data_IF_395092985426
#
_entry.id   IF_395092985426
#
_cell.length_a   1.000
_cell.length_b   1.000
_cell.length_c   1.000
_cell.angle_alpha   90.00
_cell.angle_beta   90.00
_cell.angle_gamma   90.00
#
_symmetry.space_group_name_H-M   'P 1'
#
loop_
_entity.id
_entity.type
_entity.pdbx_description
1 polymer ?
#
# COMPACT_ATOMS: atom_id res chain seq x y z
N UNK A 1 -21.40 -59.80 -73.09
CA UNK A 1 -22.80 -60.30 -72.28
C UNK A 1 -21.68 -59.37 -70.57
N UNK A 2 -21.74 -58.59 -69.49
CA UNK A 2 -21.38 -58.52 -68.40
C UNK A 2 -22.10 -57.31 -68.12
N UNK A 3 -23.05 -57.51 -67.18
CA UNK A 3 -23.91 -56.11 -66.64
C UNK A 3 -23.00 -55.19 -64.88
N UNK A 4 -22.70 -54.32 -65.26
CA UNK A 4 -22.56 -52.99 -64.51
C UNK A 4 -23.57 -52.65 -63.84
N UNK A 5 -23.60 -53.33 -62.32
CA UNK A 5 -23.82 -52.93 -61.10
C UNK A 5 -23.47 -51.37 -60.46
N UNK A 6 -24.16 -50.04 -60.61
CA UNK A 6 -23.98 -48.80 -60.13
C UNK A 6 -24.45 -48.86 -58.84
N UNK A 7 -23.51 -48.89 -57.90
CA UNK A 7 -23.64 -48.54 -56.30
C UNK A 7 -24.19 -47.25 -55.68
N UNK A 8 -24.91 -46.80 -55.39
CA UNK A 8 -25.10 -45.21 -55.45
C UNK A 8 -25.03 -45.23 -53.79
N UNK A 9 -24.04 -44.76 -53.18
CA UNK A 9 -23.16 -44.18 -51.91
C UNK A 9 -24.25 -42.68 -51.30
N UNK A 10 -25.39 -42.89 -50.38
CA UNK A 10 -25.70 -41.57 -49.71
C UNK A 10 -24.90 -41.28 -48.95
N UNK A 11 -24.50 -40.17 -48.53
CA UNK A 11 -23.49 -39.62 -47.66
C UNK A 11 -25.09 -38.81 -46.77
N UNK A 12 -24.73 -39.59 -45.83
CA UNK A 12 -25.60 -38.63 -44.69
C UNK A 12 -24.06 -37.55 -44.17
N UNK A 13 -24.69 -36.35 -44.45
CA UNK A 13 -23.80 -35.22 -43.61
C UNK A 13 -24.58 -34.99 -42.11
N UNK A 14 -23.77 -35.68 -41.00
CA UNK A 14 -24.05 -35.66 -40.31
C UNK A 14 -23.55 -33.56 -39.56
N UNK A 15 -24.77 -32.64 -39.36
CA UNK A 15 -24.27 -31.59 -39.30
C UNK A 15 -24.11 -31.36 -37.46
N UNK A 16 -22.80 -31.71 -36.86
CA UNK A 16 -22.52 -31.51 -34.99
C UNK A 16 -22.83 -29.71 -35.02
N UNK A 17 -24.02 -29.40 -34.47
CA UNK A 17 -24.23 -28.36 -33.74
C UNK A 17 -23.12 -28.15 -32.83
N UNK A 18 -21.89 -27.87 -32.98
CA UNK A 18 -21.08 -27.14 -31.35
C UNK A 18 -22.38 -25.64 -30.71
N UNK A 19 -22.67 -26.61 -29.77
CA UNK A 19 -23.09 -25.46 -29.18
C UNK A 19 -21.90 -25.19 -28.25
N UNK A 20 -22.04 -23.86 -28.40
CA UNK A 20 -20.70 -23.17 -27.88
C UNK A 20 -21.48 -22.55 -26.39
N UNK A 21 -21.24 -23.74 -25.16
CA UNK A 21 -21.82 -23.53 -23.58
C UNK A 21 -21.21 -21.97 -23.32
N UNK A 22 -21.49 -20.48 -23.93
CA UNK A 22 -21.41 -19.41 -23.25
C UNK A 22 -22.00 -19.92 -21.45
N UNK A 23 -21.43 -20.40 -20.62
CA UNK A 23 -21.57 -20.01 -19.78
C UNK A 23 -21.61 -18.46 -19.42
N UNK A 24 -22.65 -18.59 -19.15
CA UNK A 24 -23.24 -17.37 -18.73
C UNK A 24 -22.79 -17.23 -16.93
N UNK A 25 -21.83 -16.50 -16.68
CA UNK A 25 -20.73 -15.87 -15.70
C UNK A 25 -21.99 -15.22 -15.17
N UNK A 26 -22.63 -16.00 -13.65
CA UNK A 26 -23.70 -15.17 -13.20
C UNK A 26 -23.54 -13.57 -12.60
N UNK A 27 -24.06 -12.99 -13.20
CA UNK A 27 -23.73 -11.05 -12.83
C UNK A 27 -23.76 -11.42 -11.02
N UNK A 28 -22.54 -11.02 -10.60
CA UNK A 28 -22.18 -11.07 -9.15
C UNK A 28 -22.80 -9.81 -8.58
N UNK A 29 -23.82 -9.83 -8.08
CA UNK A 29 -24.68 -8.62 -7.76
C UNK A 29 -23.41 -7.73 -7.06
N UNK A 30 -23.53 -6.37 -7.73
CA UNK A 30 -23.19 -5.33 -7.05
C UNK A 30 -23.00 -5.30 -6.02
N UNK A 31 -22.04 -5.06 -5.02
CA UNK A 31 -22.43 -4.45 -3.40
C UNK A 31 -23.17 -3.72 -3.44
N UNK A 32 -24.39 -3.34 -2.09
CA UNK A 32 -24.79 -2.02 -1.95
C UNK A 32 -23.60 -0.91 -1.88
N UNK A 33 -23.92 0.45 -2.49
CA UNK A 33 -23.37 1.19 -2.31
C UNK A 33 -23.44 1.73 -0.60
N UNK A 34 -21.94 2.05 -0.10
CA UNK A 34 -21.63 2.41 1.15
C UNK A 34 -21.51 4.09 0.99
N UNK A 35 -22.42 4.93 1.77
CA UNK A 35 -22.35 6.61 1.61
C UNK A 35 -20.83 6.60 2.91
N UNK A 36 -20.18 6.97 2.11
CA UNK A 36 -18.91 7.73 2.93
C UNK A 36 -18.97 9.44 2.92
N UNK A 37 -18.79 9.26 3.87
CA UNK A 37 -18.41 10.77 4.34
C UNK A 37 -17.24 11.32 5.01
N UNK A 38 -16.61 12.59 4.29
CA UNK A 38 -14.92 12.65 4.48
C UNK A 38 -15.21 13.99 5.14
N UNK A 39 -14.29 14.12 5.87
CA UNK A 39 -13.95 15.46 6.63
C UNK A 39 -12.55 15.93 7.01
N UNK A 40 -11.87 16.95 6.08
CA UNK A 40 -10.58 17.12 6.53
C UNK A 40 -10.36 17.61 8.36
N UNK A 41 -9.71 17.25 8.46
CA UNK A 41 -8.76 17.50 10.04
C UNK A 41 -7.87 19.09 9.44
N UNK A 42 -7.13 18.70 11.19
CA UNK A 42 -5.95 19.95 11.62
C UNK A 42 -5.24 18.59 10.48
N UNK A 43 -4.12 19.84 10.15
CA UNK A 43 -2.55 19.33 9.00
C UNK A 43 -1.35 19.26 10.08
N UNK A 44 -0.24 18.92 9.77
CA UNK A 44 0.71 19.11 10.90
C UNK A 44 1.51 20.05 9.46
N UNK A 45 1.85 21.21 10.13
CA UNK A 45 2.58 21.84 8.71
C UNK A 45 3.91 21.75 8.61
N UNK A 46 4.76 21.71 7.65
CA UNK A 46 5.66 21.49 7.57
C UNK A 46 6.68 23.04 7.84
N UNK A 47 7.95 22.80 6.87
CA UNK A 47 8.73 24.05 7.93
C UNK A 47 9.82 24.65 6.53
N UNK A 48 10.08 25.85 6.83
CA UNK A 48 11.24 26.15 5.68
C UNK A 48 11.92 25.33 4.50
N UNK A 49 12.92 24.40 5.99
CA UNK A 49 14.26 23.34 5.59
C UNK A 49 13.50 22.21 4.70
N UNK A 50 12.46 21.91 5.24
CA UNK A 50 12.95 20.62 5.18
C UNK A 50 11.17 19.90 4.69
N UNK A 51 10.64 18.84 3.88
CA UNK A 51 9.40 18.36 3.58
C UNK A 51 9.21 17.33 4.39
N UNK A 52 8.04 17.27 4.86
CA UNK A 52 7.20 15.98 5.65
C UNK A 52 7.18 14.95 4.63
N UNK A 53 7.64 13.87 4.64
CA UNK A 53 6.68 12.88 3.77
C UNK A 53 6.76 11.77 4.09
N UNK A 54 5.94 10.26 3.23
CA UNK A 54 5.57 9.46 3.90
C UNK A 54 4.85 9.36 5.54
N UNK A 55 4.11 10.75 5.32
CA UNK A 55 3.59 10.67 7.00
C UNK A 55 2.58 9.42 6.94
N UNK A 56 2.73 8.67 7.92
CA UNK A 56 1.42 7.67 8.55
C UNK A 56 0.98 7.52 10.00
N UNK A 57 -0.22 7.45 10.25
CA UNK A 57 -0.78 7.84 11.60
C UNK A 57 -1.11 6.37 12.06
N UNK A 58 -0.86 6.24 13.52
CA UNK A 58 -1.28 5.06 14.47
C UNK A 58 -2.43 5.84 15.51
N UNK A 59 -3.19 4.85 15.53
CA UNK A 59 -4.07 4.91 16.84
C UNK A 59 -3.95 4.50 17.99
N UNK A 60 -3.53 5.20 18.64
CA UNK A 60 -4.01 4.41 20.82
C UNK A 60 -4.96 4.38 20.94
N UNK A 61 -5.28 3.11 21.50
CA UNK A 61 -6.35 3.54 21.93
C UNK A 61 -6.33 3.35 23.97
N UNK A 62 -7.48 3.72 24.42
CA UNK A 62 -7.64 3.71 26.22
C UNK A 62 -8.45 4.81 26.30
N UNK A 63 -8.26 5.13 27.82
CA UNK A 63 -8.51 6.10 28.75
C UNK A 63 -8.38 7.66 27.87
N UNK A 64 -7.04 7.73 27.41
CA UNK A 64 -6.37 9.03 26.71
C UNK A 64 -6.11 8.47 25.34
N UNK A 65 -6.95 8.53 24.45
CA UNK A 65 -6.85 8.33 23.10
C UNK A 65 -5.60 8.76 22.71
N UNK A 66 -4.64 8.32 21.28
CA UNK A 66 -3.75 9.28 21.19
C UNK A 66 -3.83 8.85 19.54
N UNK A 67 -3.22 9.73 18.62
CA UNK A 67 -3.43 9.75 17.19
C UNK A 67 -1.82 9.76 17.14
N UNK A 68 -0.39 9.21 16.37
CA UNK A 68 0.71 9.44 16.43
C UNK A 68 1.04 9.40 15.32
N UNK A 69 1.71 10.13 14.36
CA UNK A 69 1.47 10.42 12.66
C UNK A 69 3.50 10.32 12.55
N UNK A 70 4.03 9.40 12.10
CA UNK A 70 5.20 9.55 11.84
C UNK A 70 5.27 9.90 10.60
N UNK A 71 6.95 10.67 10.57
CA UNK A 71 6.67 11.62 8.65
C UNK A 71 8.52 11.28 8.74
N UNK A 72 8.74 11.21 7.45
CA UNK A 72 10.31 11.48 7.02
C UNK A 72 10.82 12.68 6.82
N UNK A 73 11.61 13.59 7.35
CA UNK A 73 11.92 14.22 6.59
C UNK A 73 13.34 13.83 5.52
N UNK A 74 12.85 14.75 4.71
CA UNK A 74 12.90 14.97 3.40
C UNK A 74 13.85 16.40 2.48
N UNK A 75 14.57 16.42 2.11
CA UNK A 75 15.43 17.75 1.61
C UNK A 75 14.61 17.98 0.20
N UNK A 76 14.24 19.05 -0.06
CA UNK A 76 13.43 19.88 -0.67
C UNK A 76 14.30 20.24 -2.03
N UNK A 77 15.56 19.08 -2.39
CA UNK A 77 16.18 19.40 -4.15
C UNK A 77 16.21 17.88 -4.61
N UNK A 78 15.99 16.86 -4.09
CA UNK A 78 15.97 15.73 -4.58
C UNK A 78 14.55 14.59 -3.90
N UNK A 79 14.18 13.41 -4.73
CA UNK A 79 13.21 12.60 -3.76
C UNK A 79 13.53 11.80 -3.03
N UNK A 80 14.72 11.52 -2.97
CA UNK A 80 15.87 10.48 -2.38
C UNK A 80 16.91 11.44 -1.20
N UNK A 81 16.58 11.99 -0.53
CA UNK A 81 17.35 13.26 0.31
C UNK A 81 16.22 12.69 1.37
N UNK A 82 16.54 11.15 1.41
CA UNK A 82 15.92 10.95 3.24
C UNK A 82 17.18 11.61 4.44
N UNK A 83 16.47 11.58 5.48
CA UNK A 83 17.16 12.34 6.86
C UNK A 83 16.48 11.48 8.20
N UNK A 84 15.94 12.00 9.07
CA UNK A 84 15.43 11.59 10.48
C UNK A 84 14.01 11.40 10.02
N UNK A 85 13.32 10.26 11.24
CA UNK A 85 12.26 10.54 11.21
C UNK A 85 11.60 11.56 12.34
N UNK A 86 11.16 12.13 12.38
CA UNK A 86 9.90 12.97 13.00
C UNK A 86 8.50 12.22 13.68
N UNK A 87 7.94 12.94 14.15
CA UNK A 87 6.42 12.60 15.05
C UNK A 87 5.60 13.82 15.20
N UNK A 88 4.41 13.68 14.91
CA UNK A 88 3.63 14.63 15.83
C UNK A 88 2.50 13.84 16.53
N UNK A 89 1.96 14.59 17.39
CA UNK A 89 0.67 13.94 18.25
C UNK A 89 -0.32 14.44 18.58
N UNK A 90 -1.32 13.99 18.54
CA UNK A 90 -3.08 14.93 18.21
C UNK A 90 -3.86 13.82 20.09
N UNK A 91 -4.35 14.74 20.86
CA UNK A 91 -4.98 14.26 21.76
C UNK A 91 -6.83 14.30 21.71
N UNK A 92 -7.04 15.15 20.47
CA UNK A 92 -8.31 15.75 20.44
C UNK A 92 -9.30 15.62 18.99
N UNK A 93 -8.30 14.29 18.65
CA UNK A 93 -8.98 13.57 17.74
C UNK A 93 -8.83 14.33 15.88
N UNK A 94 -7.54 14.16 16.24
CA UNK A 94 -6.99 15.49 15.07
C UNK A 94 -7.17 16.74 14.77
N UNK A 95 -7.65 17.37 15.64
CA UNK A 95 -8.28 18.87 15.51
C UNK A 95 -6.79 19.67 15.75
N UNK A 96 -6.27 19.32 16.39
CA UNK A 96 -4.77 20.20 16.31
C UNK A 96 -3.67 19.04 16.60
N UNK A 97 -2.37 18.98 16.49
CA UNK A 97 -1.15 18.46 16.25
C UNK A 97 -0.04 19.30 16.75
N UNK A 98 0.15 18.56 18.01
CA UNK A 98 2.24 19.27 18.65
C UNK A 98 2.58 19.44 17.17
N UNK A 99 4.25 20.38 17.72
CA UNK A 99 4.51 20.37 16.59
C UNK A 99 5.39 19.11 16.71
N UNK A 100 6.21 19.11 15.08
CA UNK A 100 7.16 17.86 14.80
C UNK A 100 8.16 17.73 15.51
N UNK A 101 8.12 16.86 16.28
CA UNK A 101 9.35 16.10 17.24
C UNK A 101 10.61 14.94 16.74
N UNK A 102 11.69 15.37 16.81
CA UNK A 102 12.67 14.38 16.26
C UNK A 102 11.98 13.09 17.06
N UNK A 103 13.06 11.57 16.48
CA UNK A 103 12.47 10.73 17.24
C UNK A 103 14.00 10.02 17.18
N UNK A 104 14.98 10.52 18.52
CA UNK A 104 16.21 10.34 18.50
C UNK A 104 16.51 8.65 18.01
N UNK A 105 16.28 7.88 18.49
CA UNK A 105 15.99 6.37 18.04
C UNK A 105 16.05 6.10 16.68
N UNK A 106 15.51 6.79 15.77
CA UNK A 106 15.30 6.59 14.26
C UNK A 106 15.45 7.84 13.59
N UNK A 107 17.03 8.03 14.20
CA UNK A 107 17.80 9.27 13.16
C UNK A 107 18.79 8.27 11.83
N UNK A 108 19.29 9.26 10.83
CA UNK A 108 20.14 8.68 9.99
C UNK A 108 21.11 8.39 11.40
N UNK A 109 22.04 7.28 10.81
CA UNK A 109 23.41 6.63 11.19
C UNK A 109 24.29 6.58 10.48
N UNK A 110 25.24 6.56 10.71
CA UNK A 110 26.12 5.50 9.99
C UNK A 110 26.53 4.44 10.80
N UNK A 111 26.46 3.57 9.58
CA UNK A 111 27.00 1.94 10.56
C UNK A 111 28.47 1.73 10.72
N UNK A 112 28.89 0.54 10.91
CA UNK A 112 30.23 0.24 10.86
C UNK A 112 30.74 0.05 9.64
N UNK A 113 30.18 -0.27 8.74
CA UNK A 113 30.84 -0.32 7.18
C UNK A 113 30.82 0.71 6.81
N UNK A 114 30.54 1.97 7.31
CA UNK A 114 30.55 3.62 7.40
C UNK A 114 29.02 3.52 5.85
N UNK A 115 28.72 2.67 5.75
CA UNK A 115 27.15 3.43 5.26
C UNK A 115 26.19 4.24 6.35
N UNK A 116 25.90 5.32 5.45
CA UNK A 116 24.89 5.87 6.40
C UNK A 116 23.46 5.23 6.07
N UNK A 117 22.71 4.92 7.21
CA UNK A 117 21.32 4.09 7.23
C UNK A 117 20.52 5.17 7.63
N UNK A 118 19.26 5.50 6.66
CA UNK A 118 17.94 6.39 7.09
C UNK A 118 16.81 5.19 7.32
N UNK A 119 15.89 5.32 8.48
CA UNK A 119 14.76 4.56 8.44
C UNK A 119 13.88 5.27 7.18
N UNK A 120 12.85 4.67 6.62
CA UNK A 120 12.25 5.22 5.72
C UNK A 120 10.95 4.74 5.33
N UNK A 121 9.30 4.48 5.08
CA UNK A 121 8.58 4.38 4.67
C UNK A 121 7.66 3.79 6.09
N UNK A 122 8.06 4.48 7.25
CA UNK A 122 7.67 3.61 8.40
C UNK A 122 6.28 3.87 8.49
N UNK A 123 5.29 2.70 8.61
CA UNK A 123 3.82 2.88 9.12
C UNK A 123 3.87 2.34 10.42
N UNK A 124 3.18 2.75 11.47
CA UNK A 124 3.28 2.36 12.52
C UNK A 124 1.58 2.08 12.54
N UNK A 125 1.58 0.81 13.44
CA UNK A 125 0.12 0.44 13.66
C UNK A 125 -0.07 -0.04 14.89
N UNK A 126 -0.81 0.17 15.61
CA UNK A 126 -1.23 -0.39 16.75
C UNK A 126 -1.70 -1.69 16.88
N UNK A 127 -0.51 -2.54 17.82
CA UNK A 127 -0.95 -3.93 17.84
C UNK A 127 -1.65 -4.49 18.70
N UNK A 128 -2.62 -4.85 18.63
CA UNK A 128 -4.03 -5.13 20.06
C UNK A 128 -3.74 -5.83 20.78
N UNK A 129 -3.25 -7.80 20.08
CA UNK A 129 -2.40 -8.73 21.23
C UNK A 129 -1.50 -8.04 22.51
N UNK A 130 -0.35 -7.16 21.73
CA UNK A 130 0.88 -6.95 22.93
C UNK A 130 0.55 -5.40 22.94
N UNK A 131 -0.36 -4.73 22.70
CA UNK A 131 -0.66 -3.37 23.35
C UNK A 131 0.52 -2.34 22.92
N UNK A 132 1.16 -2.30 22.15
CA UNK A 132 2.55 -1.73 21.37
C UNK A 132 2.00 -0.99 19.94
N UNK A 133 2.65 -0.20 19.61
CA UNK A 133 2.89 0.57 17.87
C UNK A 133 4.01 -0.05 17.71
N UNK A 134 3.54 -1.16 16.36
CA UNK A 134 4.58 -1.87 16.00
C UNK A 134 4.31 -0.73 14.15
N UNK A 135 5.59 -0.13 14.18
CA UNK A 135 5.87 0.41 12.69
C UNK A 135 7.13 -0.24 12.07
N UNK A 136 6.35 -1.02 10.80
CA UNK A 136 7.34 -1.26 9.12
C UNK A 136 7.50 -0.25 8.32
N UNK A 137 8.38 -0.72 7.78
CA UNK A 137 9.24 -0.20 6.82
C UNK A 137 10.56 -0.33 5.95
N UNK A 138 11.67 0.15 5.74
CA UNK A 138 12.58 -0.23 4.91
C UNK A 138 13.38 0.79 5.56
N UNK A 139 15.28 0.43 5.21
CA UNK A 139 16.05 1.43 5.20
C UNK A 139 16.23 2.36 3.72
N UNK A 140 16.64 3.31 3.75
CA UNK A 140 17.49 4.05 2.53
C UNK A 140 19.36 3.97 2.88
N UNK A 141 19.45 3.66 2.04
CA UNK A 141 21.49 3.52 2.68
C UNK A 141 22.06 4.32 1.55
N UNK A 142 22.86 5.25 2.36
CA UNK A 142 24.00 5.94 1.43
C UNK A 142 25.39 6.03 1.47
N UNK A 143 25.92 5.85 0.44
CA UNK A 143 27.58 5.30 0.64
C UNK A 143 27.81 6.91 0.59
N UNK A 144 28.58 7.25 0.93
CA UNK A 144 29.66 8.97 1.34
C UNK A 144 28.41 9.54 1.34
N UNK A 145 27.50 9.07 2.26
CA UNK A 145 26.04 9.98 2.68
C UNK A 145 25.02 10.86 1.11
N UNK A 146 25.88 10.15 0.11
CA UNK A 146 24.84 11.19 -0.93
C UNK A 146 24.29 9.96 -2.17
N UNK A 147 25.14 8.91 -2.44
CA UNK A 147 24.63 7.98 -3.40
C UNK A 147 23.46 6.88 -2.59
N UNK A 148 22.10 6.55 -2.66
CA UNK A 148 21.55 6.22 -2.81
C UNK A 148 21.84 4.50 -2.86
N UNK A 149 22.14 3.36 -1.97
CA UNK A 149 22.04 1.95 -2.66
C UNK A 149 21.45 1.13 -2.60
N UNK A 150 20.61 1.09 -3.56
CA UNK A 150 19.06 0.15 -3.08
C UNK A 150 19.01 -1.41 -2.73
N UNK A 151 20.86 -1.72 -3.46
CA UNK A 151 21.09 -3.32 -3.06
C UNK A 151 21.00 -3.99 -1.30
N UNK A 152 21.42 -2.73 -0.35
CA UNK A 152 21.36 -2.47 0.82
C UNK A 152 20.02 -2.44 1.63
N UNK A 153 19.08 -2.22 0.43
CA UNK A 153 17.32 -1.98 1.49
C UNK A 153 17.86 -3.49 2.20
N UNK A 154 16.73 -2.94 3.30
CA UNK A 154 16.49 -4.05 4.47
C UNK A 154 14.72 -3.68 4.74
N UNK A 155 14.17 -4.78 5.44
CA UNK A 155 12.72 -4.48 5.96
C UNK A 155 13.26 -4.09 7.48
N UNK A 156 12.87 -3.07 7.46
CA UNK A 156 12.82 -2.12 9.39
C UNK A 156 11.96 -2.47 9.76
N UNK A 157 11.44 -2.23 10.87
CA UNK A 157 10.95 -2.14 11.91
C UNK A 157 11.44 -1.33 13.52
N UNK A 158 10.00 -0.59 14.10
CA UNK A 158 10.32 -0.10 15.31
C UNK A 158 9.32 -0.52 16.20
N UNK A 159 9.68 -0.63 17.22
CA UNK A 159 8.50 -0.46 18.48
C UNK A 159 8.78 0.61 19.25
N UNK A 160 7.19 0.89 19.75
CA UNK A 160 6.98 2.13 20.30
C UNK A 160 5.82 1.19 21.86
N UNK A 161 6.01 0.91 22.94
CA UNK A 161 5.11 0.75 24.55
C UNK A 161 4.51 1.89 24.29
N UNK A 162 3.52 2.17 24.92
CA UNK A 162 2.44 3.22 25.25
C UNK A 162 3.63 4.22 26.72
N UNK A 163 3.35 5.18 26.41
CA UNK A 163 3.59 6.05 27.70
C UNK A 163 5.15 5.79 27.71
N UNK A 164 5.81 5.30 26.40
CA UNK A 164 7.70 5.30 26.40
C UNK A 164 7.79 5.78 24.79
N UNK A 165 8.90 6.08 25.00
CA UNK A 165 9.79 6.65 23.17
C UNK A 165 9.85 5.63 22.72
N UNK A 166 10.22 5.53 21.51
CA UNK A 166 10.55 4.40 20.31
C UNK A 166 11.75 3.98 20.76
N UNK A 167 11.34 2.36 20.45
CA UNK A 167 12.85 1.65 20.49
C UNK A 167 13.85 1.89 19.27
N UNK A 168 15.00 1.32 19.17
CA UNK A 168 16.07 1.64 18.07
C UNK A 168 15.22 0.85 16.86
N UNK A 169 15.54 1.09 15.92
CA UNK A 169 15.77 0.87 14.34
C UNK A 169 16.41 -0.90 14.36
N UNK A 170 15.08 -1.80 14.07
CA UNK A 170 16.03 -3.36 13.91
C UNK A 170 15.13 -3.99 12.67
N UNK A 171 15.93 -5.17 12.08
CA UNK A 171 15.62 -5.31 11.22
C UNK A 171 14.93 -6.77 11.13
N UNK A 172 14.12 -7.41 10.12
CA UNK A 172 13.62 -8.83 10.09
C UNK A 172 14.25 -9.30 9.34
N UNK A 173 14.59 -10.41 9.87
CA UNK A 173 15.67 -11.80 9.06
C UNK A 173 14.73 -12.38 8.28
N UNK A 174 15.33 -12.44 6.95
CA UNK A 174 14.47 -13.30 6.02
C UNK A 174 15.48 -14.60 5.44
N UNK A 175 14.60 -15.53 5.19
CA UNK A 175 15.49 -16.25 4.62
C UNK A 175 16.18 -15.76 3.30
N UNK A 176 17.56 -16.30 2.60
CA UNK A 176 18.29 -16.16 1.58
C UNK A 176 17.71 -16.22 0.48
N UNK A 177 16.63 -17.47 0.31
CA UNK A 177 16.37 -17.86 -0.96
C UNK A 177 15.10 -17.93 -0.72
N UNK A 178 13.89 -17.57 -1.88
CA UNK A 178 12.72 -17.56 -2.32
C UNK A 178 12.35 -19.33 -2.36
N UNK A 179 11.03 -19.74 -2.62
CA UNK A 179 10.52 -21.02 -2.76
C UNK A 179 11.17 -21.85 -4.14
N UNK A 180 11.11 -20.31 -5.30
CA UNK A 180 11.81 -20.81 -6.31
C UNK A 180 13.32 -21.36 -6.61
N UNK A 181 13.73 -20.89 -5.02
CA UNK A 181 15.74 -20.89 -4.97
C UNK A 181 16.08 -19.81 -5.32
N UNK A 182 15.58 -18.45 -6.01
CA UNK A 182 15.38 -17.26 -6.26
C UNK A 182 16.42 -16.65 -4.87
N UNK A 183 17.45 -15.79 -5.06
CA UNK A 183 17.89 -14.89 -4.03
C UNK A 183 16.46 -13.73 -3.78
N UNK A 184 16.70 -13.82 -2.70
CA UNK A 184 15.89 -12.47 -1.66
C UNK A 184 16.56 -11.00 -1.04
N UNK A 185 17.28 -10.32 -2.19
CA UNK A 185 17.56 -9.27 -2.44
C UNK A 185 16.93 -8.04 -2.21
N UNK A 186 17.60 -7.14 -0.86
CA UNK A 186 17.20 -5.40 -1.48
C UNK A 186 15.65 -5.75 -0.58
N UNK A 187 15.25 -6.55 -0.19
CA UNK A 187 13.92 -6.48 1.17
C UNK A 187 13.49 -5.39 1.67
N UNK A 188 12.35 -4.86 1.42
CA UNK A 188 11.61 -3.80 1.82
C UNK A 188 9.58 -3.89 2.16
N UNK A 189 9.40 -3.21 3.01
CA UNK A 189 8.25 -3.38 3.45
C UNK A 189 8.09 -1.59 3.72
N UNK A 190 8.37 -0.86 2.85
CA UNK A 190 8.24 0.27 2.88
C UNK A 190 6.92 0.66 2.07
N UNK A 191 6.06 1.87 2.21
CA UNK A 191 4.73 1.97 1.84
C UNK A 191 4.01 0.92 1.31
N UNK A 192 3.85 -0.33 2.62
CA UNK A 192 2.90 -1.27 2.67
C UNK A 192 2.43 -1.15 4.04
N UNK A 193 0.67 -1.42 3.44
CA UNK A 193 -0.13 -1.50 4.65
C UNK A 193 -0.40 -3.22 5.33
N UNK A 194 -0.32 -3.82 6.17
CA UNK A 194 -0.12 -4.69 7.00
C UNK A 194 -1.16 -5.13 7.41
N UNK A 195 -1.31 -6.22 7.54
CA UNK A 195 -2.62 -7.28 8.20
C UNK A 195 -1.90 -7.82 9.53
N UNK A 196 -2.59 -7.72 10.89
CA UNK A 196 -2.44 -8.13 11.89
C UNK A 196 -3.43 -8.80 12.38
N UNK A 197 -3.17 -10.87 12.42
CA UNK A 197 -3.61 -11.39 12.80
C UNK A 197 -4.44 -11.59 14.29
N UNK A 198 -5.44 -12.46 14.32
CA UNK A 198 -6.28 -12.30 15.96
C UNK A 198 -5.26 -12.63 16.82
N UNK A 199 -4.50 -14.42 16.37
CA UNK A 199 -3.63 -14.45 17.05
C UNK A 199 -1.66 -13.89 17.68
N UNK A 200 -1.73 -12.41 17.00
CA UNK A 200 -1.01 -11.10 17.17
C UNK A 200 0.19 -11.72 16.12
N UNK A 201 0.02 -13.02 15.03
CA UNK A 201 1.21 -12.83 13.99
C UNK A 201 0.73 -11.63 13.02
N UNK A 202 1.79 -11.54 12.39
CA UNK A 202 1.53 -10.17 11.57
C UNK A 202 1.49 -10.69 10.02
N UNK A 203 0.74 -10.51 9.34
CA UNK A 203 0.92 -10.43 8.01
C UNK A 203 1.39 -9.14 7.40
N UNK A 204 2.81 -9.22 6.50
CA UNK A 204 3.09 -7.98 6.25
C UNK A 204 3.76 -8.36 4.98
N UNK A 205 3.25 -7.60 4.73
CA UNK A 205 3.52 -7.56 2.65
C UNK A 205 5.14 -7.12 2.12
N UNK A 206 6.02 -7.73 1.55
CA UNK A 206 7.39 -7.39 1.70
C UNK A 206 7.38 -7.25 -0.29
N UNK A 207 8.47 -6.40 -0.70
CA UNK A 207 9.08 -6.90 -2.48
C UNK A 207 10.66 -7.16 -1.99
N UNK A 208 11.05 -7.85 -3.13
CA UNK A 208 12.57 -8.29 -3.14
C UNK A 208 12.96 -8.35 -4.51
N UNK A 209 14.08 -8.12 -5.10
CA UNK A 209 14.73 -8.53 -6.09
C UNK A 209 15.24 -9.66 -6.09
N UNK A 210 15.42 -10.61 -7.23
CA UNK A 210 15.68 -11.81 -7.53
C UNK A 210 17.42 -11.84 -8.43
N UNK A 211 17.61 -10.61 -8.88
CA UNK A 211 18.76 -10.27 -9.42
C UNK A 211 19.11 -8.89 -8.76
N UNK A 212 20.69 -8.88 -8.30
CA UNK A 212 21.36 -7.80 -8.05
C UNK A 212 21.40 -6.55 -9.61
N UNK A 213 21.28 -7.60 -10.57
CA UNK A 213 21.63 -6.40 -11.81
C UNK A 213 20.00 -5.72 -12.11
N UNK A 214 19.31 -6.51 -12.01
CA UNK A 214 17.80 -6.15 -12.36
C UNK A 214 16.80 -5.96 -11.34
N UNK A 215 16.04 -4.72 -11.44
CA UNK A 215 15.56 -4.52 -10.53
C UNK A 215 14.03 -4.83 -10.96
N UNK A 216 13.75 -5.53 -11.19
CA UNK A 216 12.28 -6.06 -11.37
C UNK A 216 11.77 -7.28 -10.28
N UNK A 217 11.19 -6.26 -9.65
CA UNK A 217 10.38 -6.51 -8.16
C UNK A 217 9.79 -7.83 -8.26
N UNK A 218 9.90 -8.90 -7.19
CA UNK A 218 8.73 -9.67 -6.72
C UNK A 218 8.41 -9.22 -5.24
N UNK A 219 7.34 -9.51 -5.17
CA UNK A 219 5.93 -8.94 -3.79
C UNK A 219 5.70 -10.45 -3.13
N UNK A 220 5.43 -10.66 -2.38
CA UNK A 220 4.87 -11.56 -1.18
C UNK A 220 4.38 -10.92 -0.23
N UNK A 221 3.80 -11.97 0.89
CA UNK A 221 3.43 -11.74 2.11
C UNK A 221 4.14 -12.50 3.12
N UNK A 222 5.19 -11.60 3.93
CA UNK A 222 5.18 -13.12 5.43
C UNK A 222 4.38 -12.43 6.26
N UNK A 223 4.33 -14.41 6.96
CA UNK A 223 3.68 -14.07 7.93
C UNK A 223 5.16 -13.94 9.16
N UNK A 224 4.67 -13.47 10.29
CA UNK A 224 6.00 -13.14 11.29
C UNK A 224 5.52 -13.24 12.53
N UNK A 225 5.66 -14.11 13.65
CA UNK A 225 5.34 -13.56 14.95
C UNK A 225 6.16 -12.44 15.65
N UNK A 226 5.12 -12.13 16.36
CA UNK A 226 5.74 -10.69 17.18
C UNK A 226 5.05 -10.29 18.52
N UNK A 227 6.01 -10.59 19.53
CA UNK A 227 5.97 -10.57 20.89
C UNK A 227 5.83 -9.03 21.74
N UNK A 228 5.75 -7.81 21.18
CA UNK A 228 6.00 -6.74 21.01
C UNK A 228 7.14 -6.07 21.42
N UNK A 229 8.37 -6.77 21.13
CA UNK A 229 9.65 -6.49 20.89
C UNK A 229 10.35 -6.59 19.73
N UNK A 230 10.08 -7.70 19.47
CA UNK A 230 11.05 -8.48 18.11
C UNK A 230 9.80 -9.23 17.22
N UNK A 231 10.02 -8.74 15.98
CA UNK A 231 9.14 -9.15 15.19
C UNK A 231 10.27 -10.21 14.06
N UNK A 232 9.82 -11.63 14.06
CA UNK A 232 10.26 -13.06 13.66
C UNK A 232 9.71 -13.39 12.81
N UNK A 233 10.20 -13.55 11.71
CA UNK A 233 9.73 -14.38 10.12
C UNK A 233 9.56 -15.76 10.54
N UNK A 234 8.37 -16.37 9.95
CA UNK A 234 7.94 -17.65 10.05
C UNK A 234 7.79 -18.35 8.83
N UNK A 235 7.31 -18.42 7.92
CA UNK A 235 6.94 -18.47 6.31
C UNK A 235 6.72 -17.03 5.53
N UNK A 236 6.90 -17.51 4.24
CA UNK A 236 5.91 -16.40 3.27
C UNK A 236 5.03 -17.02 2.03
N UNK A 237 4.13 -16.74 1.69
CA UNK A 237 3.63 -16.76 0.73
C UNK A 237 3.58 -16.81 -0.83
N UNK A 238 3.05 -16.89 -1.78
CA UNK A 238 2.91 -16.71 -2.98
C UNK A 238 4.05 -15.48 -3.26
N UNK A 239 4.87 -16.05 -4.41
CA UNK A 239 5.62 -14.48 -4.97
C UNK A 239 5.05 -14.18 -6.29
N UNK A 240 4.38 -13.14 -6.14
CA UNK A 240 3.93 -11.92 -7.06
C UNK A 240 4.77 -11.67 -7.93
N UNK A 241 4.86 -11.88 -9.47
CA UNK A 241 5.81 -10.82 -10.03
C UNK A 241 5.07 -10.71 -11.64
N UNK A 242 5.48 -9.79 -11.90
CA UNK A 242 5.59 -9.95 -13.69
C UNK A 242 6.84 -8.96 -14.83
N UNK A 243 7.07 -9.68 -15.60
CA UNK A 243 8.34 -9.16 -15.90
C UNK A 243 8.37 -8.43 -16.87
N UNK A 244 7.06 -7.16 -16.79
CA UNK A 244 7.30 -6.07 -17.39
C UNK A 244 8.11 -4.89 -16.22
N UNK A 245 8.48 -4.16 -16.66
CA UNK A 245 9.10 -2.12 -15.94
C UNK A 245 9.95 -3.24 -14.60
N UNK A 246 9.42 -2.51 -13.07
CA UNK A 246 9.91 -3.01 -11.96
C UNK A 246 9.58 -4.19 -11.78
N UNK A 247 8.57 -4.95 -12.27
CA UNK A 247 7.88 -6.17 -11.38
C UNK A 247 6.89 -5.23 -10.34
N UNK A 248 6.69 -5.75 -9.42
CA UNK A 248 5.51 -5.65 -8.52
C UNK A 248 6.04 -5.20 -7.04
N UNK A 249 6.23 -4.00 -6.32
CA UNK A 249 6.33 -3.51 -5.60
C UNK A 249 5.36 -3.01 -4.80
N UNK A 250 5.68 -2.42 -3.42
CA UNK A 250 4.86 -1.54 -2.47
C UNK A 250 3.14 -2.26 -2.05
N UNK A 251 3.27 -3.70 -1.76
CA UNK A 251 2.07 -4.54 -1.72
C UNK A 251 1.17 -3.72 -0.42
N UNK A 252 -0.19 -3.66 -0.80
CA UNK A 252 -0.40 -3.33 0.68
C UNK A 252 -1.70 -4.63 0.93
N UNK A 253 -1.84 -4.94 2.06
CA UNK A 253 -2.52 -6.18 2.63
C UNK A 253 -4.07 -5.56 3.43
N UNK A 254 -5.04 -5.74 3.28
CA UNK A 254 -6.61 -6.20 4.04
C UNK A 254 -7.13 -7.40 4.33
N UNK A 255 -8.03 -7.06 5.05
CA UNK A 255 -9.02 -8.66 5.01
C UNK A 255 -10.42 -7.84 5.08
N UNK A 256 -11.37 -8.52 4.61
CA UNK A 256 -12.72 -8.07 4.34
C UNK A 256 -13.29 -9.47 4.07
N UNK A 257 -14.60 -9.52 5.05
CA UNK A 257 -15.94 -10.33 4.67
C UNK A 257 -15.17 -12.16 4.71
N UNK A 258 -14.40 -12.15 5.24
CA UNK A 258 -13.55 -13.92 5.55
C UNK A 258 -12.32 -13.92 4.50
N UNK A 259 -12.36 -13.04 3.91
CA UNK A 259 -10.95 -12.90 2.57
C UNK A 259 -9.98 -11.77 2.77
N UNK A 260 -8.81 -12.10 2.25
CA UNK A 260 -7.61 -11.17 1.74
C UNK A 260 -7.32 -10.50 0.86
N UNK A 261 -6.86 -9.29 0.62
CA UNK A 261 -6.96 -8.67 -0.72
C UNK A 261 -5.61 -8.19 -0.55
N UNK A 262 -5.17 -8.03 -1.96
CA UNK A 262 -3.73 -7.45 -1.75
C UNK A 262 -3.89 -5.99 -2.82
N UNK A 263 -3.18 -5.02 -3.10
CA UNK A 263 -3.31 -4.51 -4.04
C UNK A 263 -1.26 -4.35 -4.52
N UNK A 264 -1.05 -3.94 -5.52
CA UNK A 264 0.30 -3.99 -5.87
C UNK A 264 0.34 -2.89 -6.81
N UNK A 265 1.66 -2.04 -6.59
CA UNK A 265 1.76 -0.83 -7.28
C UNK A 265 2.94 -1.91 -8.58
N UNK A 266 3.19 -0.86 -9.79
CA UNK A 266 4.05 -1.12 -10.51
C UNK A 266 4.01 0.04 -11.57
N UNK A 267 4.86 -0.19 -12.90
CA UNK A 267 5.23 1.26 -12.98
C UNK A 267 4.11 1.58 -14.33
N UNK A 268 3.29 0.59 -15.23
CA UNK A 268 2.17 1.03 -15.83
C UNK A 268 0.39 0.92 -15.73
N UNK A 269 0.64 0.34 -14.62
CA UNK A 269 -0.74 -0.37 -14.14
C UNK A 269 -0.06 -0.60 -12.74
N UNK A 270 -1.44 -0.77 -11.69
CA UNK A 270 -1.58 -1.88 -10.89
C UNK A 270 -2.47 -3.12 -10.75
N UNK A 271 -2.00 -3.83 -9.49
CA UNK A 271 -3.01 -4.96 -9.50
C UNK A 271 -3.17 -5.61 -8.40
N UNK A 272 -4.35 -6.33 -8.73
CA UNK A 272 -4.72 -6.77 -7.20
C UNK A 272 -4.91 -8.42 -7.25
N UNK A 273 -5.07 -9.06 -6.17
CA UNK A 273 -5.74 -10.33 -5.91
C UNK A 273 -6.14 -10.52 -4.85
N UNK A 274 -6.85 -11.97 -4.98
CA UNK A 274 -7.51 -11.83 -3.37
C UNK A 274 -7.05 -13.72 -2.86
N UNK A 275 -6.80 -13.77 -1.29
CA UNK A 275 -6.79 -14.79 -1.14
C UNK A 275 -7.47 -15.39 -0.12
N UNK A 276 -7.85 -16.60 0.22
CA UNK A 276 -8.50 -17.20 1.99
C UNK A 276 -7.81 -17.33 3.00
N UNK A 277 -6.53 -17.17 2.75
CA UNK A 277 -5.60 -17.52 4.09
C UNK A 277 -4.43 -16.13 4.22
N UNK A 278 -4.24 -15.19 3.07
CA UNK A 278 -3.60 -14.16 3.16
C UNK A 278 -2.24 -14.17 2.80
N UNK A 279 -2.18 -15.41 2.03
CA UNK A 279 -0.75 -15.74 2.78
C UNK A 279 -0.77 -16.75 0.79
N UNK A 280 -1.32 -16.93 0.21
CA UNK A 280 -1.29 -18.08 -0.92
C UNK A 280 -2.44 -17.34 -2.03
N UNK A 281 -2.03 -17.27 -3.30
CA UNK A 281 -2.71 -16.30 -3.99
C UNK A 281 -2.52 -16.27 -5.27
N UNK A 282 -4.05 -16.85 -6.08
CA UNK A 282 -3.48 -17.78 -7.21
C UNK A 282 -3.63 -16.91 -8.65
N UNK A 283 -3.66 -15.66 -8.43
CA UNK A 283 -3.77 -15.13 -9.68
C UNK A 283 -3.80 -13.73 -9.28
N UNK A 284 -3.18 -12.75 -9.96
CA UNK A 284 -3.47 -11.34 -10.00
C UNK A 284 -4.22 -10.40 -11.42
N UNK A 285 -4.89 -9.90 -11.22
CA UNK A 285 -5.90 -8.64 -11.98
C UNK A 285 -5.31 -7.44 -12.18
N UNK A 286 -5.43 -6.86 -12.91
CA UNK A 286 -5.26 -5.43 -13.70
C UNK A 286 -6.27 -4.21 -12.63
N UNK A 287 -5.67 -3.59 -12.17
CA UNK A 287 -6.98 -2.69 -11.87
C UNK A 287 -7.98 -2.03 -12.92
N UNK A 288 -9.25 -1.80 -12.51
CA UNK A 288 -10.41 -1.85 -13.70
C UNK A 288 -11.36 -1.12 -12.76
N UNK A 289 -12.27 -0.10 -13.34
CA UNK A 289 -13.26 0.16 -12.96
C UNK A 289 -14.79 -1.47 -13.12
N UNK A 290 -15.79 -0.83 -12.61
CA UNK A 290 -16.67 -2.20 -12.75
C UNK A 290 -17.67 -1.88 -13.95
N UNK A 291 -16.90 -0.48 -15.13
CA UNK A 291 -17.49 -0.59 -16.73
C UNK A 291 -16.21 -1.33 -17.39
N UNK A 292 -15.73 -2.20 -16.68
CA UNK A 292 -14.13 -2.64 -17.65
C UNK A 292 -13.38 -2.02 -17.78
N UNK A 293 -12.71 -0.50 -17.88
CA UNK A 293 -12.03 0.28 -18.28
C UNK A 293 -10.97 0.03 -17.00
N UNK A 294 -9.76 0.40 -17.76
CA UNK A 294 -8.93 0.59 -16.72
C UNK A 294 -8.87 1.59 -15.49
N UNK A 295 -8.51 1.22 -14.46
CA UNK A 295 -8.73 2.13 -13.38
C UNK A 295 -7.68 3.38 -13.58
N UNK A 296 -6.57 3.46 -14.41
CA UNK A 296 -5.59 4.44 -14.54
C UNK A 296 -4.30 5.01 -13.59
N UNK A 297 -4.19 4.10 -12.88
CA UNK A 297 -3.18 3.98 -11.74
C UNK A 297 -2.08 3.84 -12.38
N UNK A 298 -1.10 4.39 -11.91
CA UNK A 298 0.24 4.68 -12.85
C UNK A 298 1.56 5.26 -11.56
N UNK A 299 2.14 4.14 -11.63
CA UNK A 299 3.63 4.26 -11.03
C UNK A 299 3.35 5.15 -9.13
N UNK A 300 2.03 4.63 -7.88
CA UNK A 300 2.05 5.19 -7.21
C UNK A 300 1.49 3.73 -6.37
N UNK A 301 1.54 3.92 -5.02
CA UNK A 301 1.31 3.25 -4.17
C UNK A 301 -0.30 3.20 -3.81
N UNK A 302 -1.06 2.13 -3.90
CA UNK A 302 -2.58 2.26 -3.11
C UNK A 302 -2.73 1.47 -1.44
N UNK A 303 -3.95 1.90 -1.01
CA UNK A 303 -4.06 1.36 0.22
C UNK A 303 -5.63 0.98 0.78
N UNK A 304 -5.83 0.17 1.38
CA UNK A 304 -7.16 -0.73 1.28
C UNK A 304 -8.18 0.47 2.78
N UNK A 305 -8.69 0.50 2.75
CA UNK A 305 -9.99 1.11 3.86
C UNK A 305 -10.82 -0.07 3.85
N UNK A 306 -10.87 -0.75 4.75
CA UNK A 306 -12.54 -1.27 5.36
C UNK A 306 -13.21 -0.61 6.85
N UNK A 307 -14.64 -0.27 6.50
CA UNK A 307 -15.39 0.37 7.13
C UNK A 307 -17.04 0.19 6.78
N UNK A 308 -17.36 -0.09 7.83
CA UNK A 308 -19.04 -0.19 7.77
C UNK A 308 -19.55 -1.32 6.83
N UNK A 309 -18.99 -2.62 6.65
CA UNK A 309 -19.15 -3.41 5.52
C UNK A 309 -18.85 -3.50 4.33
N UNK A 310 -17.77 -2.41 4.07
CA UNK A 310 -17.38 -2.00 2.60
C UNK A 310 -16.08 -1.82 2.51
N UNK A 311 -15.53 -2.65 1.47
CA UNK A 311 -13.86 -3.18 0.93
C UNK A 311 -13.57 -1.12 0.24
N UNK A 312 -13.03 -0.62 0.27
CA UNK A 312 -12.44 0.77 -0.58
C UNK A 312 -10.64 0.59 -0.21
N UNK A 313 -10.43 1.16 -1.64
CA UNK A 313 -9.46 1.75 -2.62
C UNK A 313 -9.02 2.95 -2.32
N UNK A 314 -7.67 3.72 -1.97
CA UNK A 314 -7.38 4.51 -2.11
C UNK A 314 -6.10 4.55 -2.68
N UNK A 315 -6.85 5.81 -4.04
CA UNK A 315 -5.31 5.71 -5.10
C UNK A 315 -5.40 7.12 -5.54
N UNK A 316 -4.52 7.11 -6.84
CA UNK A 316 -4.31 8.08 -7.52
C UNK A 316 -4.57 7.65 -8.90
N UNK A 317 -5.00 8.71 -9.88
CA UNK A 317 -5.13 7.65 -11.52
C UNK A 317 -4.68 8.92 -12.23
N UNK A 318 -4.78 8.41 -13.84
CA UNK A 318 -4.98 9.20 -14.99
C UNK A 318 -6.48 9.28 -15.15
N UNK A 319 -6.23 10.47 -16.49
CA UNK A 319 -7.84 10.89 -16.98
C UNK A 319 -8.79 11.29 -15.69
N UNK A 320 -8.05 12.32 -14.90
CA UNK A 320 -8.80 12.79 -14.24
C UNK A 320 -8.00 14.98 -14.53
N UNK A 321 -7.88 14.91 -15.22
CA UNK A 321 -7.29 16.21 -16.14
C UNK A 321 -6.25 16.51 -15.39
N UNK A 322 -5.13 15.73 -14.50
CA UNK A 322 -4.25 15.88 -14.16
C UNK A 322 -2.56 15.48 -14.92
N UNK A 323 -2.36 15.82 -15.83
CA UNK A 323 -1.83 14.89 -16.59
C UNK A 323 -0.43 16.05 -16.52
N UNK A 324 -0.87 17.78 -16.14
CA UNK A 324 0.21 18.55 -15.29
C UNK A 324 0.95 18.20 -13.96
N UNK A 325 0.28 17.33 -13.29
CA UNK A 325 1.14 16.99 -11.57
C UNK A 325 1.71 15.35 -12.25
N UNK A 326 3.00 16.04 -11.68
CA UNK A 326 3.80 14.46 -11.64
C UNK A 326 3.20 13.26 -11.37
N UNK A 327 3.47 12.29 -12.44
CA UNK A 327 2.98 10.66 -11.96
C UNK A 327 1.40 10.63 -11.70
N UNK A 328 0.61 12.26 -12.15
CA UNK A 328 -0.99 11.84 -12.25
C UNK A 328 -0.89 12.05 -10.80
N UNK A 329 0.08 12.03 -9.43
CA UNK A 329 -0.38 12.28 -7.80
C UNK A 329 -1.34 12.87 -7.51
N UNK A 330 -2.06 13.30 -7.76
CA UNK A 330 -3.66 14.09 -7.31
C UNK A 330 -4.66 14.18 -8.72
N UNK A 331 -5.48 14.76 -7.87
CA UNK A 331 -6.23 14.50 -6.44
C UNK A 331 -6.01 13.24 -6.22
N UNK A 332 -6.40 12.78 -4.56
CA UNK A 332 -6.27 11.88 -4.14
C UNK A 332 -7.63 11.12 -3.97
N UNK A 333 -8.00 9.83 -4.53
CA UNK A 333 -9.47 9.18 -4.67
C UNK A 333 -9.48 8.18 -3.68
N UNK A 334 -11.05 7.85 -3.27
CA UNK A 334 -11.23 6.64 -2.68
C UNK A 334 -12.48 6.21 -3.81
N UNK A 335 -12.54 4.78 -3.81
CA UNK A 335 -13.23 3.91 -3.99
C UNK A 335 -14.19 2.94 -3.51
N UNK A 336 -15.24 2.41 -3.85
CA UNK A 336 -15.71 1.28 -3.14
C UNK A 336 -15.25 -0.11 -4.38
N UNK A 337 -14.75 -0.73 -3.81
CA UNK A 337 -14.59 -2.03 -4.18
C UNK A 337 -15.19 -3.18 -4.34
N UNK A 338 -15.80 -3.83 -5.28
CA UNK A 338 -16.29 -5.53 -5.27
C UNK A 338 -15.74 -6.19 -5.26
N UNK A 339 -15.91 -6.89 -3.80
CA UNK A 339 -14.87 -7.44 -3.33
C UNK A 339 -14.66 -9.31 -4.17
N UNK A 340 -15.57 -9.38 -5.00
CA UNK A 340 -16.11 -11.18 -5.37
C UNK A 340 -15.78 -10.23 -7.13
N UNK A 341 -15.52 -9.35 -7.81
CA UNK A 341 -15.22 -9.28 -8.96
C UNK A 341 -13.94 -8.18 -8.88
N UNK A 342 -13.01 -7.71 -7.82
CA UNK A 342 -12.11 -7.22 -7.93
C UNK A 342 -12.27 -5.86 -8.79
N UNK A 343 -13.26 -5.19 -8.67
CA UNK A 343 -13.67 -3.87 -9.61
C UNK A 343 -14.00 -2.70 -8.77
N UNK A 344 -13.24 -1.82 -9.10
CA UNK A 344 -13.85 -0.15 -8.40
C UNK A 344 -15.19 0.41 -8.95
N UNK A 345 -16.14 0.03 -8.00
CA UNK A 345 -16.95 0.91 -8.26
C UNK A 345 -17.31 2.17 -9.01
N UNK A 346 -17.68 2.58 -10.06
CA UNK A 346 -16.78 4.13 -10.98
C UNK A 346 -17.88 5.11 -9.94
N UNK A 347 -19.47 4.73 -9.84
CA UNK A 347 -20.25 5.46 -9.26
C UNK A 347 -19.71 6.06 -7.93
N UNK A 348 -19.16 4.94 -7.46
CA UNK A 348 -18.68 5.36 -5.67
C UNK A 348 -17.49 6.38 -5.48
N UNK A 349 -16.69 6.22 -6.73
CA UNK A 349 -15.33 7.66 -6.53
C UNK A 349 -15.67 8.51 -5.95
N UNK A 350 -15.07 9.08 -4.99
CA UNK A 350 -14.95 10.17 -4.85
C UNK A 350 -13.58 11.16 -4.69
N UNK A 351 -13.74 12.14 -4.74
CA UNK A 351 -12.10 13.17 -4.20
C UNK A 351 -11.91 13.35 -2.56
N UNK A 352 -11.02 12.32 -1.92
CA UNK A 352 -10.77 12.89 -0.56
C UNK A 352 -9.94 14.40 -0.15
N UNK A 353 -8.86 14.27 -1.00
CA UNK A 353 -8.09 15.53 -1.17
C UNK A 353 -7.58 16.10 -2.61
N UNK A 354 -8.27 17.38 -2.73
CA UNK A 354 -8.03 17.98 -4.46
C UNK A 354 -6.91 18.04 -4.46
N UNK A 355 -7.11 18.36 -6.08
CA UNK A 355 -5.70 18.87 -6.24
C UNK A 355 -5.34 19.96 -6.10
N UNK A 356 -3.98 20.41 -5.54
CA UNK A 356 -3.82 21.46 -5.03
C UNK A 356 -2.33 22.08 -5.53
N UNK A 357 -1.87 21.86 -6.20
CA UNK A 357 -0.48 21.77 -7.03
C UNK A 357 0.84 21.09 -6.47
N UNK A 358 0.31 19.92 -5.23
CA UNK A 358 1.18 19.38 -4.56
C UNK A 358 0.95 17.81 -5.29
N UNK A 359 1.92 16.58 -5.30
CA UNK A 359 1.67 15.61 -5.03
C UNK A 359 1.27 14.40 -3.95
N UNK A 360 0.68 13.87 -3.83
CA UNK A 360 -0.82 13.25 -3.27
C UNK A 360 -0.60 11.51 -2.91
N UNK A 361 0.60 11.10 -3.47
CA UNK A 361 0.66 10.07 -3.76
C UNK A 361 1.22 9.43 -2.42
N UNK A 362 2.09 9.71 -1.26
CA UNK A 362 2.38 9.50 -0.24
C UNK A 362 1.21 9.16 0.75
N UNK A 363 0.09 8.43 0.31
CA UNK A 363 -1.01 8.31 1.35
C UNK A 363 -0.81 7.41 2.41
N UNK A 364 -1.23 7.56 3.60
CA UNK A 364 -1.24 6.16 4.70
C UNK A 364 -2.89 6.44 5.16
N UNK A 365 -3.12 4.59 5.48
CA UNK A 365 -4.68 4.63 6.12
C UNK A 365 -4.05 3.96 8.06
N UNK A 366 -5.07 4.83 8.61
CA UNK A 366 -4.96 4.44 9.64
C UNK A 366 -7.03 3.82 10.50
N UNK A 367 -7.00 2.91 10.76
CA UNK A 367 -8.76 2.21 10.94
C UNK A 367 -8.69 2.24 12.53
N UNK A 368 -9.53 3.45 13.38
CA UNK A 368 -9.77 4.01 14.08
C UNK A 368 -11.02 3.11 15.13
N UNK A 369 -11.88 2.53 14.34
CA UNK A 369 -13.33 1.41 14.47
C UNK A 369 -13.73 1.29 13.53
N UNK A 370 -14.62 0.58 13.78
CA UNK A 370 -15.30 -0.66 12.79
C UNK A 370 -15.72 1.12 11.71
N UNK A 371 -16.51 1.78 12.07
CA UNK A 371 -16.91 2.98 11.40
C UNK A 371 -16.40 4.68 11.19
N UNK A 372 -15.08 4.23 11.49
CA UNK A 372 -14.27 5.41 10.95
C UNK A 372 -12.49 4.92 10.29
N UNK A 373 -12.13 5.27 9.80
CA UNK A 373 -10.73 5.67 9.12
C UNK A 373 -10.25 6.97 9.09
N UNK A 374 -8.62 7.15 9.54
CA UNK A 374 -8.65 8.40 9.23
C UNK A 374 -7.02 8.15 7.73
N UNK A 375 -7.59 8.53 6.85
CA UNK A 375 -5.93 9.10 5.72
C UNK A 375 -5.17 10.22 6.41
N UNK A 376 -4.05 9.85 5.92
CA UNK A 376 -2.54 10.71 6.24
C UNK A 376 -2.42 10.62 4.88
N UNK A 377 -1.67 12.31 4.30
CA UNK A 377 -1.05 12.57 2.98
C UNK A 377 0.14 13.39 3.20
N UNK A 378 1.13 13.47 3.11
CA UNK A 378 2.38 14.31 2.76
C UNK A 378 2.18 14.77 1.53
N UNK A 379 1.91 15.97 1.52
CA UNK A 379 2.56 17.17 0.01
C UNK A 379 3.13 17.38 -0.43
N UNK A 380 3.71 16.32 -1.45
CA UNK A 380 5.24 16.54 -2.39
C UNK A 380 4.74 17.48 -3.00
N UNK A 381 5.73 19.16 -2.74
CA UNK A 381 6.10 19.84 -3.70
C UNK A 381 7.30 19.93 -4.30
N UNK A 382 7.93 19.27 -4.78
CA UNK A 382 9.15 19.27 -5.44
C UNK A 382 8.76 18.90 -6.81
N UNK A 383 9.48 20.18 -7.30
CA UNK A 383 9.83 20.42 -8.58
C UNK A 383 8.46 20.79 -9.67
N UNK A 384 7.17 21.48 -8.56
CA UNK A 384 6.19 22.12 -8.66
C UNK A 384 5.93 23.83 -8.65
N UNK A 385 5.82 24.00 -10.21
CA UNK A 385 6.00 25.43 -10.73
C UNK A 385 5.33 26.41 -9.55
N UNK A 386 3.78 25.90 -9.38
CA UNK A 386 3.04 27.28 -9.01
C UNK A 386 3.31 27.41 -6.92
N UNK A 387 3.92 26.09 -6.56
CA UNK A 387 4.14 26.20 -4.82
C UNK A 387 5.33 26.51 -4.64
N UNK A 388 6.24 26.53 -5.34
CA UNK A 388 8.01 26.38 -5.33
C UNK A 388 8.07 27.37 -3.90
N UNK A 389 8.93 27.00 -3.05
CA UNK A 389 9.21 27.89 -1.91
C UNK A 389 7.99 28.05 -0.92
N UNK A 390 6.56 27.30 -0.75
CA UNK A 390 5.87 27.34 0.53
C UNK A 390 6.37 25.89 1.44
N UNK A 391 5.97 25.92 2.51
CA UNK A 391 5.94 24.80 3.24
C UNK A 391 5.10 23.85 2.95
N UNK A 392 5.10 22.68 2.97
CA UNK A 392 4.45 21.16 2.80
C UNK A 392 3.47 21.10 3.80
N UNK A 393 2.65 20.08 3.48
CA UNK A 393 1.95 19.84 4.85
C UNK A 393 1.29 18.53 5.00
N UNK A 394 1.25 17.63 5.78
CA UNK A 394 1.26 16.51 6.39
C UNK A 394 -0.74 16.60 6.53
N UNK A 395 -1.58 16.11 5.77
CA UNK A 395 -3.04 16.19 5.45
C UNK A 395 -3.46 15.31 6.07
N UNK A 396 -4.48 15.55 6.82
CA UNK A 396 -5.19 14.12 7.64
C UNK A 396 -7.25 14.49 7.20
N UNK A 397 -7.25 13.37 6.48
CA UNK A 397 -8.75 13.01 6.54
C UNK A 397 -9.75 12.15 7.11
N UNK A 398 -10.39 12.67 7.99
CA UNK A 398 -11.56 11.35 8.68
C UNK A 398 -12.49 10.63 7.37
N UNK A 399 -12.39 9.69 7.20
CA UNK A 399 -13.54 8.77 6.69
C UNK A 399 -14.67 8.07 7.61
N UNK A 400 -15.87 8.69 7.45
CA UNK A 400 -17.06 7.89 8.14
C UNK A 400 -17.93 7.61 7.34
N UNK A 401 -19.11 6.63 7.99
CA UNK A 401 -20.33 5.79 6.95
C UNK A 401 -21.48 7.00 7.39
N UNK A 402 -22.60 7.22 6.71
CA UNK A 402 -23.66 7.65 7.32
C UNK A 402 -24.61 6.64 7.65
N UNK A 403 -24.68 6.43 9.07
CA UNK A 403 -25.63 5.59 9.51
C UNK A 403 -26.49 5.89 8.57
N UNK A 404 -27.60 4.89 8.26
CA UNK A 404 -28.62 4.83 7.32
C UNK A 404 -29.65 4.48 8.25
N UNK A 405 -31.12 5.37 8.48
CA UNK A 405 -31.79 5.34 9.31
C UNK A 405 -32.68 4.40 9.62
#
# INVERSE_FOLDING_TARGET
MTLNKTIFCTAVLSILSLLSSDTLIADEATPPPVVLVHQSLGAIPGNSRWDWWQARTAYVPGDKPMWITTMSETGKTTSHDFHDIFQSVSHDHGKTWSSAQLVPSLQRRTEEDGYQVAPGDLWPCWHEVTKTILATGKTFNFRNGTKEDYLRERVAYAVMKPGKSWGPLQYLHLPEHDHGGYPIIAANAGCTQRYDLPNGDVLLPIRYARDPKNRNYTSTIARCSFDGNELRYQEHGTELNIPQGRGLYEPSLTAFDGNYYVTLRADHTAFVARSTDGLHFDRIEEWKFDDGKPLGSYNTQQHWVTISGGLFLVYTRRGANNDHIMRHRAPLFIGQVNPKSLRVIRATEKVLIPENGATLGNSGVCRISHNESWITCGEGLLRLGKRKGENNKVLVVKITTKSLP
#
